data_IF_988868042736
#
_entry.id   IF_988868042736
#
_cell.length_a   1.000
_cell.length_b   1.000
_cell.length_c   1.000
_cell.angle_alpha   90.00
_cell.angle_beta   90.00
_cell.angle_gamma   90.00
#
_symmetry.space_group_name_H-M   'P 1'
#
loop_
_entity.id
_entity.type
_entity.pdbx_description
1 polymer ?
#
# COMPACT_ATOMS: atom_id res chain seq x y z
N UNK A 1 35.49 18.75 29.89
CA UNK A 1 35.35 18.86 28.70
C UNK A 1 34.03 18.70 28.65
N UNK A 2 33.50 19.93 28.90
CA UNK A 2 32.01 20.42 29.07
C UNK A 2 31.33 19.87 27.44
N UNK A 3 30.53 19.18 27.26
CA UNK A 3 29.93 18.49 25.70
C UNK A 3 29.22 19.61 25.94
N UNK A 4 29.31 21.21 25.14
CA UNK A 4 27.72 22.04 24.85
C UNK A 4 26.79 21.15 23.62
N UNK A 5 25.94 21.25 24.18
CA UNK A 5 24.67 20.51 23.13
C UNK A 5 24.79 21.65 22.53
N UNK A 6 25.13 21.63 20.84
CA UNK A 6 24.78 22.86 19.70
C UNK A 6 23.25 23.17 20.12
N UNK A 7 22.46 24.49 19.84
CA UNK A 7 21.71 25.28 19.95
C UNK A 7 20.79 24.46 19.28
N UNK A 8 19.72 24.04 19.55
CA UNK A 8 18.62 23.65 18.85
C UNK A 8 18.18 24.46 17.85
N UNK A 9 18.13 24.68 16.58
CA UNK A 9 17.35 25.45 15.47
C UNK A 9 16.02 25.40 15.41
N UNK A 10 15.03 26.28 15.88
CA UNK A 10 13.66 25.73 16.29
C UNK A 10 13.02 25.58 14.64
N UNK A 11 12.59 24.78 14.12
CA UNK A 11 11.90 24.73 13.15
C UNK A 11 11.08 26.22 12.87
N UNK A 12 11.46 26.28 11.96
CA UNK A 12 10.49 27.44 10.89
C UNK A 12 8.70 26.82 10.74
N UNK A 13 7.74 28.06 11.51
CA UNK A 13 6.61 27.54 11.44
C UNK A 13 6.27 27.66 9.90
N UNK A 14 5.15 26.90 9.71
CA UNK A 14 4.69 26.57 8.37
C UNK A 14 3.73 27.80 7.82
N UNK A 15 3.69 28.01 6.38
CA UNK A 15 3.55 29.16 5.48
C UNK A 15 2.15 28.36 4.43
N UNK A 16 1.13 29.37 4.12
CA UNK A 16 0.57 28.81 2.94
C UNK A 16 0.35 29.70 2.38
N UNK A 17 0.71 29.45 0.82
CA UNK A 17 0.66 29.86 -0.46
C UNK A 17 -0.74 29.12 -1.28
N UNK A 18 -1.28 30.27 -2.03
CA UNK A 18 -2.17 29.77 -3.12
C UNK A 18 -1.37 29.53 -4.01
N UNK A 19 -1.43 28.70 -5.01
CA UNK A 19 -1.26 28.03 -6.39
C UNK A 19 -2.87 27.75 -7.70
N UNK A 20 -3.05 28.34 -8.61
CA UNK A 20 -3.71 28.24 -9.44
C UNK A 20 -2.89 27.12 -10.05
N UNK A 21 -3.65 25.95 -10.07
CA UNK A 21 -3.91 24.72 -10.86
C UNK A 21 -4.32 24.69 -12.43
N UNK A 22 -5.36 25.64 -12.24
CA UNK A 22 -5.65 25.44 -14.16
C UNK A 22 -6.85 27.17 -13.94
N UNK A 23 -7.91 26.96 -14.27
CA UNK A 23 -8.17 28.50 -14.97
C UNK A 23 -9.64 28.22 -13.74
N UNK A 24 -9.97 27.36 -12.92
CA UNK A 24 -10.75 27.07 -11.83
C UNK A 24 -10.27 26.67 -10.66
N UNK A 25 -9.49 26.06 -10.71
CA UNK A 25 -9.03 25.42 -9.31
C UNK A 25 -7.41 25.83 -8.94
N UNK A 26 -7.56 26.01 -7.41
CA UNK A 26 -6.17 26.72 -6.53
C UNK A 26 -5.85 25.33 -5.62
N UNK A 27 -4.97 25.16 -5.54
CA UNK A 27 -4.50 24.15 -4.57
C UNK A 27 -3.76 25.32 -3.18
N UNK A 28 -3.79 24.73 -1.88
CA UNK A 28 -3.30 25.46 -1.11
C UNK A 28 -1.81 24.41 -0.77
N UNK A 29 -0.40 25.40 -0.98
CA UNK A 29 0.74 25.06 -1.07
C UNK A 29 0.79 25.00 0.55
N UNK A 30 1.10 24.10 1.93
CA UNK A 30 1.95 24.18 2.83
C UNK A 30 3.19 23.87 3.15
N UNK A 31 3.69 25.09 3.31
CA UNK A 31 5.21 25.44 2.94
C UNK A 31 5.79 25.37 4.02
N UNK A 32 7.35 24.07 4.51
CA UNK A 32 8.05 24.38 5.73
C UNK A 32 9.16 24.27 5.06
N UNK A 33 9.53 25.80 5.40
CA UNK A 33 10.48 26.30 5.30
C UNK A 33 11.85 26.10 5.54
N UNK A 34 12.81 26.21 4.58
CA UNK A 34 14.24 25.58 5.14
C UNK A 34 15.30 26.76 4.35
N UNK A 35 16.30 26.56 5.05
CA UNK A 35 17.53 27.81 4.11
C UNK A 35 18.77 26.86 3.23
N UNK A 36 18.23 25.40 3.19
CA UNK A 36 19.24 24.54 2.22
C UNK A 36 18.53 24.95 0.72
N UNK A 37 19.37 23.72 -0.37
CA UNK A 37 19.26 23.91 -1.67
C UNK A 37 18.32 23.08 -1.96
N UNK A 38 17.85 22.14 -1.01
CA UNK A 38 16.39 20.91 -1.37
C UNK A 38 15.10 21.02 -1.13
N UNK A 39 14.31 21.14 -1.89
CA UNK A 39 12.96 20.83 -1.77
C UNK A 39 11.87 19.59 -2.52
N UNK A 40 11.39 19.24 -1.18
CA UNK A 40 10.57 18.32 -1.48
C UNK A 40 9.07 18.61 -1.51
N UNK A 41 8.58 18.05 -2.55
CA UNK A 41 6.89 18.47 -2.75
C UNK A 41 6.43 17.21 -2.70
N UNK A 42 5.33 17.12 -1.34
CA UNK A 42 4.86 15.75 -0.80
C UNK A 42 3.40 15.76 -1.58
N UNK A 43 3.24 14.88 -1.86
CA UNK A 43 1.81 14.06 -2.60
C UNK A 43 1.17 13.25 -2.00
N UNK A 44 0.01 13.55 -1.12
CA UNK A 44 -0.34 12.68 -0.10
C UNK A 44 -1.20 11.57 -0.99
N UNK A 45 -1.39 10.28 -0.68
CA UNK A 45 -2.61 9.24 -1.16
C UNK A 45 -3.77 9.72 -0.08
N UNK A 46 -4.21 9.44 0.72
CA UNK A 46 -5.30 9.97 1.56
C UNK A 46 -4.67 11.09 2.61
N UNK A 47 -5.51 11.48 3.24
CA UNK A 47 -5.33 12.78 4.43
C UNK A 47 -3.88 11.81 5.35
N UNK A 48 -2.94 12.28 5.30
CA UNK A 48 -1.57 11.98 6.52
C UNK A 48 -2.79 13.06 7.51
N UNK A 49 -2.44 12.53 9.03
CA UNK A 49 -2.75 13.23 9.64
C UNK A 49 -1.88 14.58 9.81
N UNK A 50 -2.54 16.08 10.23
CA UNK A 50 -1.51 16.87 10.11
C UNK A 50 -0.67 16.77 10.75
N UNK A 51 -0.46 16.28 12.31
CA UNK A 51 0.37 16.07 13.10
C UNK A 51 1.76 15.36 12.57
N UNK A 52 1.33 14.42 11.89
CA UNK A 52 2.26 13.61 11.11
C UNK A 52 3.24 14.15 9.96
N UNK A 53 2.47 14.96 9.67
CA UNK A 53 3.01 15.85 8.28
C UNK A 53 4.17 17.22 8.83
N UNK A 54 3.57 17.87 9.78
CA UNK A 54 4.08 18.58 10.72
C UNK A 54 5.51 18.01 11.68
N UNK A 55 4.86 16.73 12.37
CA UNK A 55 6.75 16.04 12.62
C UNK A 55 7.60 15.67 11.37
N UNK A 56 7.16 15.00 10.58
CA UNK A 56 8.46 14.33 9.21
C UNK A 56 8.66 15.89 8.91
N UNK A 57 7.78 16.95 8.24
CA UNK A 57 8.73 18.26 8.20
C UNK A 57 9.67 18.96 8.40
N UNK A 58 9.32 19.08 9.84
CA UNK A 58 10.68 19.39 11.10
C UNK A 58 11.43 19.09 11.13
N UNK A 59 11.31 17.44 11.58
CA UNK A 59 12.95 16.65 11.06
C UNK A 59 13.43 17.26 9.81
N UNK A 60 12.66 17.57 8.35
CA UNK A 60 13.26 17.72 7.44
C UNK A 60 13.76 19.24 7.50
N UNK A 61 13.32 20.10 8.00
CA UNK A 61 13.74 21.18 8.11
C UNK A 61 15.09 21.36 8.81
N UNK A 62 15.11 20.77 10.21
CA UNK A 62 16.77 20.60 10.75
C UNK A 62 17.29 20.19 10.01
N UNK A 63 17.38 19.06 8.87
CA UNK A 63 18.54 18.82 7.78
C UNK A 63 18.22 19.54 6.68
N UNK A 64 17.72 20.83 6.95
CA UNK A 64 17.69 21.96 5.99
C UNK A 64 16.82 21.73 4.55
N UNK A 65 15.76 20.29 4.21
CA UNK A 65 15.21 20.54 3.36
C UNK A 65 13.84 21.26 3.29
N UNK A 66 13.66 22.09 2.93
CA UNK A 66 12.46 22.42 2.78
C UNK A 66 11.10 21.68 1.93
N UNK A 67 9.66 21.85 2.53
CA UNK A 67 8.95 20.81 2.25
C UNK A 67 7.37 21.57 1.85
N UNK A 68 6.86 21.18 0.25
CA UNK A 68 5.93 21.48 0.34
C UNK A 68 4.63 20.75 0.29
N UNK A 69 3.62 20.23 1.18
CA UNK A 69 2.60 19.58 0.81
C UNK A 69 1.73 20.00 0.65
N UNK A 70 1.09 19.54 -0.08
CA UNK A 70 -0.07 19.37 -1.31
C UNK A 70 -1.04 18.40 -1.16
N UNK A 71 -2.52 18.99 -0.77
CA UNK A 71 -3.41 18.24 -0.85
C UNK A 71 -4.22 18.10 -2.31
N UNK A 72 -4.05 17.62 -3.16
CA UNK A 72 -4.39 17.58 -4.36
C UNK A 72 -6.31 17.16 -4.31
N UNK A 73 -6.35 16.31 -3.60
CA UNK A 73 -7.93 15.94 -3.46
C UNK A 73 -8.67 16.84 -2.94
N UNK A 74 -8.06 17.65 -1.90
CA UNK A 74 -8.89 18.82 -1.26
C UNK A 74 -9.11 19.74 -2.66
N UNK A 75 -7.71 19.96 -3.56
CA UNK A 75 -8.08 20.96 -4.52
C UNK A 75 -9.11 20.70 -5.18
N UNK A 76 -8.99 19.51 -5.86
CA UNK A 76 -10.46 18.86 -6.62
C UNK A 76 -11.33 18.53 -5.71
N UNK A 77 -11.89 18.97 -4.43
CA UNK A 77 -13.19 18.65 -4.11
C UNK A 77 -13.09 17.23 -3.87
N UNK A 78 -12.23 16.48 -4.47
CA UNK A 78 -12.22 14.54 -4.66
C UNK A 78 -12.71 14.36 -3.07
N UNK A 79 -13.63 13.10 -2.53
CA UNK A 79 -13.57 12.35 -1.70
C UNK A 79 -12.10 11.87 -1.07
N UNK A 80 -11.26 11.84 -0.40
CA UNK A 80 -10.85 10.84 0.43
C UNK A 80 -10.12 9.73 0.36
N UNK A 81 -10.49 9.38 -0.70
CA UNK A 81 -10.64 7.56 -0.74
C UNK A 81 -9.69 7.31 -2.08
N UNK A 82 -9.28 5.88 -1.70
CA UNK A 82 -8.07 5.23 -2.58
C UNK A 82 -8.45 5.56 -4.23
N UNK A 83 -9.66 5.15 -4.78
CA UNK A 83 -10.59 5.69 -6.20
C UNK A 83 -10.19 6.76 -6.53
N UNK A 84 -10.79 8.05 -5.78
CA UNK A 84 -10.50 9.15 -6.25
C UNK A 84 -8.95 10.04 -6.16
N UNK A 85 -8.19 9.36 -6.32
CA UNK A 85 -6.74 10.02 -6.00
C UNK A 85 -6.07 9.62 -7.77
N UNK A 86 -6.77 8.56 -8.53
CA UNK A 86 -6.80 8.47 -9.88
C UNK A 86 -7.57 9.18 -10.83
N UNK A 87 -8.42 10.22 -9.90
CA UNK A 87 -9.07 11.36 -10.76
C UNK A 87 -8.25 12.46 -10.56
N UNK A 88 -7.13 12.52 -10.04
CA UNK A 88 -5.71 14.18 -9.89
C UNK A 88 -5.93 13.95 -11.14
N UNK A 89 -5.86 14.86 -11.88
CA UNK A 89 -5.01 15.10 -13.32
C UNK A 89 -3.33 15.41 -13.33
N UNK A 90 -2.90 14.33 -14.45
CA UNK A 90 -2.07 14.38 -14.37
C UNK A 90 -1.10 15.42 -13.95
N UNK A 91 -1.64 16.92 -15.22
CA UNK A 91 -1.57 18.04 -15.43
C UNK A 91 -1.02 18.89 -13.87
N UNK A 92 -1.70 18.62 -12.69
CA UNK A 92 -1.71 19.05 -11.63
C UNK A 92 -0.23 18.91 -10.82
N UNK A 93 0.86 17.56 -11.15
CA UNK A 93 1.94 17.23 -10.67
C UNK A 93 2.46 18.24 -11.69
N UNK A 94 2.65 18.28 -13.27
CA UNK A 94 2.97 19.06 -14.16
C UNK A 94 3.23 21.01 -13.19
N UNK A 95 2.36 21.40 -12.99
CA UNK A 95 1.80 22.60 -12.43
C UNK A 95 2.92 22.62 -11.25
N UNK A 96 2.69 22.26 -10.62
CA UNK A 96 3.25 22.07 -9.50
C UNK A 96 5.00 21.94 -9.85
N UNK A 97 5.62 21.00 -10.20
CA UNK A 97 6.95 20.94 -10.71
C UNK A 97 7.46 22.92 -11.50
N UNK A 98 6.47 22.84 -11.96
CA UNK A 98 7.14 24.27 -13.06
C UNK A 98 7.10 25.44 -12.50
N UNK A 99 5.64 25.32 -10.87
CA UNK A 99 6.15 26.75 -10.31
C UNK A 99 7.35 26.46 -9.18
N UNK A 100 7.39 25.44 -8.50
CA UNK A 100 9.10 25.37 -7.88
C UNK A 100 9.75 25.45 -8.82
N UNK A 101 10.07 25.04 -10.27
CA UNK A 101 11.23 25.56 -10.94
C UNK A 101 11.12 27.05 -11.16
N UNK A 102 9.98 28.00 -11.16
CA UNK A 102 9.64 29.56 -11.16
C UNK A 102 9.93 30.05 -9.99
N UNK A 103 9.93 30.02 -8.78
CA UNK A 103 10.29 30.48 -7.74
C UNK A 103 11.13 29.67 -6.87
N UNK A 104 12.00 29.30 -7.33
CA UNK A 104 13.16 28.75 -6.35
C UNK A 104 14.04 28.23 -7.23
N UNK A 105 15.45 28.30 -6.79
CA UNK A 105 16.52 27.29 -7.46
C UNK A 105 17.11 26.19 -6.55
N UNK A 106 16.20 25.80 -5.88
CA UNK A 106 16.64 24.32 -4.95
C UNK A 106 16.42 22.91 -6.20
N UNK A 107 17.13 22.06 -5.59
CA UNK A 107 16.74 20.81 -6.43
C UNK A 107 15.84 20.07 -5.93
N UNK A 108 14.86 19.30 -6.75
CA UNK A 108 13.74 19.41 -6.49
C UNK A 108 13.31 18.03 -6.58
N UNK A 109 12.85 16.90 -5.24
CA UNK A 109 12.27 16.00 -5.18
C UNK A 109 10.86 15.76 -5.33
N UNK A 110 10.31 15.05 -5.98
CA UNK A 110 8.89 14.41 -5.53
C UNK A 110 8.61 13.18 -4.18
N UNK A 111 7.62 13.50 -3.74
CA UNK A 111 7.54 12.18 -2.90
C UNK A 111 5.96 11.96 -2.25
N UNK A 112 5.91 10.64 -3.06
CA UNK A 112 4.19 10.28 -3.13
C UNK A 112 4.30 8.98 -2.05
N UNK A 113 2.85 8.87 -1.77
CA UNK A 113 2.45 7.99 -0.79
C UNK A 113 1.35 6.92 -1.53
N UNK A 114 1.45 5.57 -1.29
CA UNK A 114 0.58 4.53 -1.68
C UNK A 114 -0.30 4.68 -3.09
N UNK A 115 -1.82 5.30 -2.87
CA UNK A 115 -1.91 5.45 -4.35
C UNK A 115 -1.71 6.58 -5.29
N UNK A 116 -1.15 7.26 -4.32
CA UNK A 116 -0.63 8.94 -4.97
C UNK A 116 0.73 8.04 -5.74
N UNK A 117 1.18 7.31 -6.10
CA UNK A 117 2.46 6.75 -7.12
C UNK A 117 1.82 7.14 -8.02
N UNK A 118 0.27 6.58 -8.74
CA UNK A 118 0.38 6.64 -9.95
C UNK A 118 0.01 8.65 -10.76
N UNK A 119 -0.61 9.29 -10.03
CA UNK A 119 -0.79 10.41 -11.02
C UNK A 119 0.78 10.94 -10.64
N UNK A 120 1.58 10.97 -9.35
CA UNK A 120 2.88 11.09 -9.55
C UNK A 120 3.68 10.24 -10.75
N UNK A 121 3.71 9.44 -11.28
CA UNK A 121 4.88 9.14 -12.22
C UNK A 121 3.91 9.31 -13.56
N UNK A 122 2.48 9.70 -13.30
CA UNK A 122 1.58 10.14 -15.27
C UNK A 122 2.07 11.65 -14.79
N UNK A 123 2.28 12.42 -14.20
CA UNK A 123 2.50 13.82 -14.08
C UNK A 123 3.69 14.08 -14.27
N UNK A 124 5.01 13.18 -13.55
CA UNK A 124 6.28 13.24 -14.07
C UNK A 124 6.86 13.02 -15.42
N UNK A 125 5.97 11.98 -15.93
CA UNK A 125 6.13 11.49 -17.23
C UNK A 125 5.67 12.97 -18.09
N UNK A 126 4.73 13.16 -17.98
CA UNK A 126 4.06 14.45 -18.56
C UNK A 126 5.03 15.21 -18.77
N UNK A 127 5.58 15.73 -17.44
CA UNK A 127 6.59 17.08 -17.17
C UNK A 127 7.96 16.73 -18.18
N UNK A 128 8.31 15.45 -17.97
CA UNK A 128 9.51 14.86 -19.18
C UNK A 128 9.32 15.13 -20.36
N UNK A 129 7.94 15.15 -20.94
CA UNK A 129 7.90 15.36 -22.30
C UNK A 129 7.95 16.60 -22.63
N UNK A 130 8.09 17.89 -21.51
CA UNK A 130 7.77 19.47 -21.84
C UNK A 130 9.09 19.73 -22.77
N UNK A 131 9.75 20.86 -22.92
CA UNK A 131 10.42 21.29 -23.29
C UNK A 131 11.38 21.90 -22.57
N UNK A 132 11.33 21.78 -21.38
CA UNK A 132 11.93 22.32 -20.16
C UNK A 132 13.17 21.62 -19.87
N UNK A 133 14.39 22.35 -19.29
CA UNK A 133 14.98 21.75 -18.75
C UNK A 133 14.89 20.61 -17.21
N UNK A 134 15.07 19.79 -17.36
CA UNK A 134 15.04 18.98 -15.94
C UNK A 134 16.12 18.61 -15.17
N UNK A 135 17.11 19.75 -15.30
CA UNK A 135 18.45 19.64 -14.74
C UNK A 135 18.83 19.50 -13.15
N UNK A 136 17.41 19.89 -12.77
CA UNK A 136 16.91 20.29 -11.50
C UNK A 136 16.26 19.33 -10.49
N UNK A 137 15.57 18.37 -11.01
CA UNK A 137 14.63 16.99 -10.71
C UNK A 137 15.79 16.34 -9.97
N UNK A 138 15.82 16.14 -8.84
CA UNK A 138 16.58 14.92 -8.22
C UNK A 138 16.29 13.94 -8.44
N UNK A 139 14.42 13.11 -8.29
CA UNK A 139 14.23 11.99 -8.11
C UNK A 139 12.75 12.38 -7.85
N UNK A 140 12.12 10.88 -7.83
CA UNK A 140 11.11 10.20 -7.12
C UNK A 140 11.10 9.76 -5.94
N UNK A 141 10.48 10.16 -4.78
CA UNK A 141 10.43 8.92 -3.36
C UNK A 141 9.07 8.56 -3.58
N UNK A 142 9.25 7.28 -3.24
CA UNK A 142 8.07 6.45 -3.33
C UNK A 142 7.85 5.59 -1.71
N UNK A 143 6.77 5.96 -1.11
CA UNK A 143 6.16 5.49 -0.03
C UNK A 143 5.30 4.25 -0.12
N UNK A 144 5.58 3.24 0.34
CA UNK A 144 4.25 1.82 0.41
C UNK A 144 3.54 2.01 -0.89
N UNK A 145 4.32 2.13 -2.06
CA UNK A 145 3.59 2.32 -3.94
C UNK A 145 2.61 1.54 -4.18
N UNK A 146 1.74 1.61 -4.55
CA UNK A 146 0.62 0.87 -5.37
C UNK A 146 0.60 1.70 -6.89
N UNK A 147 1.09 0.27 -7.58
CA UNK A 147 1.59 0.11 -9.45
C UNK A 147 0.22 -0.57 -9.96
N UNK A 148 -0.66 -0.85 -9.72
CA UNK A 148 -1.47 -1.82 -10.52
C UNK A 148 -2.65 -0.88 -10.73
N UNK A 149 -3.07 -1.16 -11.46
CA UNK A 149 -4.46 -0.60 -12.15
C UNK A 149 -5.80 -0.71 -10.73
N UNK A 150 -6.16 -2.18 -10.38
CA UNK A 150 -7.33 -2.11 -9.29
C UNK A 150 -6.46 -3.39 -8.59
N UNK A 151 -6.98 -3.62 -7.79
CA UNK A 151 -7.05 -5.14 -6.87
C UNK A 151 -7.77 -6.12 -7.52
N UNK A 152 -7.11 -6.93 -8.30
CA UNK A 152 -7.94 -8.39 -9.20
C UNK A 152 -8.62 -9.10 -8.39
N UNK A 153 -9.63 -9.86 -8.42
CA UNK A 153 -10.08 -10.96 -7.98
C UNK A 153 -9.10 -12.00 -7.57
N UNK A 154 -9.37 -12.93 -6.68
CA UNK A 154 -8.45 -13.60 -6.70
C UNK A 154 -8.16 -15.00 -7.44
N UNK A 155 -7.01 -15.28 -7.83
CA UNK A 155 -6.83 -16.17 -9.35
C UNK A 155 -7.07 -15.15 -10.53
N UNK A 156 -7.07 -14.66 -10.58
CA UNK A 156 -6.43 -13.22 -11.74
C UNK A 156 -5.34 -12.44 -11.52
N UNK A 157 -4.76 -12.55 -12.93
CA UNK A 157 -2.97 -11.60 -12.65
C UNK A 157 -3.50 -10.26 -12.52
N UNK A 158 -3.04 -9.64 -11.81
CA UNK A 158 -3.10 -8.15 -11.70
C UNK A 158 -2.13 -7.41 -12.71
N UNK A 159 -3.25 -6.23 -13.36
CA UNK A 159 -2.32 -5.42 -14.32
C UNK A 159 -1.68 -4.36 -14.01
N UNK A 160 -0.23 -3.69 -14.22
CA UNK A 160 0.52 -3.08 -13.70
C UNK A 160 -0.30 -1.58 -14.31
N UNK A 161 -0.56 -0.71 -14.07
CA UNK A 161 -0.11 0.48 -14.66
C UNK A 161 0.27 0.63 -15.44
N UNK A 162 -0.03 1.62 -16.73
CA UNK A 162 1.15 1.52 -17.71
C UNK A 162 1.88 2.42 -17.84
N UNK A 163 1.83 3.01 -17.10
CA UNK A 163 3.15 4.64 -16.67
C UNK A 163 3.83 3.88 -15.72
N UNK A 164 3.91 3.09 -15.50
CA UNK A 164 5.02 2.02 -14.49
C UNK A 164 5.83 1.29 -15.44
N UNK A 165 5.82 0.67 -16.69
CA UNK A 165 6.57 0.58 -17.97
C UNK A 165 6.89 1.80 -18.80
N UNK A 166 6.43 2.77 -18.16
CA UNK A 166 7.50 4.48 -18.86
C UNK A 166 7.26 5.41 -18.39
N UNK A 167 8.35 5.07 -17.54
CA UNK A 167 9.02 5.83 -16.61
C UNK A 167 11.00 5.44 -16.65
N UNK A 168 11.28 6.47 -17.05
CA UNK A 168 13.17 6.27 -16.68
C UNK A 168 13.61 6.78 -15.37
N UNK A 169 12.78 7.65 -14.87
CA UNK A 169 13.39 8.27 -13.55
C UNK A 169 14.51 7.78 -12.24
N UNK A 170 15.04 8.48 -11.39
CA UNK A 170 15.42 7.94 -10.37
C UNK A 170 14.61 7.56 -9.65
N UNK A 171 14.70 6.64 -9.02
CA UNK A 171 12.83 6.04 -7.76
C UNK A 171 13.71 5.21 -6.71
N UNK A 172 13.19 5.79 -5.84
CA UNK A 172 13.77 5.22 -4.27
C UNK A 172 12.21 4.85 -3.62
N UNK A 173 11.94 3.58 -3.54
CA UNK A 173 10.83 2.84 -2.85
C UNK A 173 11.17 2.78 -1.43
N UNK A 174 10.41 3.01 -0.36
CA UNK A 174 9.84 2.68 1.26
C UNK A 174 8.77 1.88 1.06
N UNK A 175 9.22 0.58 1.54
CA UNK A 175 8.31 -0.42 1.64
C UNK A 175 8.48 -1.15 2.63
N UNK A 176 7.00 -1.14 3.36
CA UNK A 176 7.40 -1.81 4.55
C UNK A 176 6.87 -3.46 4.32
N UNK A 177 7.79 -4.12 5.00
CA UNK A 177 7.78 -5.32 5.11
C UNK A 177 6.09 -6.05 5.01
N UNK A 178 5.80 -5.53 6.22
CA UNK A 178 4.33 -6.43 6.59
C UNK A 178 3.37 -6.01 5.72
N UNK A 179 3.35 -5.23 4.38
CA UNK A 179 2.13 -4.99 3.76
C UNK A 179 2.14 -6.16 2.81
N UNK A 180 1.12 -6.07 2.22
CA UNK A 180 0.98 -6.79 0.69
C UNK A 180 1.26 -6.52 -0.06
N UNK A 181 1.91 -5.51 -0.32
CA UNK A 181 2.66 -4.73 -1.45
C UNK A 181 4.15 -4.93 -1.61
N UNK A 182 4.48 -5.94 -0.83
CA UNK A 182 5.86 -6.12 0.04
C UNK A 182 6.61 -6.94 -1.53
N UNK A 183 5.73 -8.03 -1.78
CA UNK A 183 5.99 -8.92 -2.63
C UNK A 183 5.70 -8.73 -3.95
N UNK A 184 4.71 -7.72 -4.42
CA UNK A 184 4.65 -7.08 -5.62
C UNK A 184 5.89 -6.39 -6.65
N UNK A 185 6.70 -6.54 -5.15
CA UNK A 185 8.08 -5.28 -5.78
C UNK A 185 9.08 -6.35 -7.12
N UNK A 186 8.63 -7.69 -6.76
CA UNK A 186 9.16 -8.63 -7.66
C UNK A 186 8.58 -8.27 -8.87
N UNK A 187 7.51 -7.95 -8.95
CA UNK A 187 6.90 -7.85 -10.64
C UNK A 187 7.42 -5.78 -10.83
N UNK A 188 6.91 -5.31 -9.92
CA UNK A 188 7.14 -3.59 -10.28
C UNK A 188 8.56 -3.58 -10.24
N UNK A 189 9.46 -3.66 -9.65
CA UNK A 189 10.81 -3.18 -10.14
C UNK A 189 11.82 -3.40 -10.94
N UNK A 190 11.68 -4.82 -11.49
CA UNK A 190 11.81 -5.01 -12.83
C UNK A 190 11.21 -4.47 -14.03
N UNK A 191 9.89 -3.97 -13.94
CA UNK A 191 9.04 -3.31 -15.27
C UNK A 191 9.52 -1.78 -15.12
N UNK A 192 9.67 -0.79 -14.00
CA UNK A 192 10.29 0.25 -14.14
C UNK A 192 12.16 -0.05 -14.71
N UNK A 193 12.77 -0.67 -14.10
CA UNK A 193 14.02 -0.50 -14.39
C UNK A 193 14.23 -0.87 -15.76
N UNK A 194 13.29 -2.15 -16.94
CA UNK A 194 13.51 -1.80 -17.64
C UNK A 194 13.07 -0.73 -18.66
N UNK A 195 12.37 0.33 -18.06
CA UNK A 195 11.71 1.06 -18.93
C UNK A 195 12.92 2.16 -18.73
N UNK A 196 14.12 2.16 -18.11
CA UNK A 196 15.23 2.76 -17.53
C UNK A 196 15.57 3.78 -16.18
N UNK A 197 14.42 3.25 -15.50
CA UNK A 197 14.82 3.60 -14.14
C UNK A 197 15.96 3.30 -13.48
N UNK A 198 16.34 4.02 -12.59
CA UNK A 198 17.23 3.41 -11.42
C UNK A 198 16.51 3.50 -10.36
N UNK A 199 16.51 2.53 -9.62
CA UNK A 199 15.26 1.74 -8.23
C UNK A 199 15.83 1.19 -6.99
N UNK A 200 16.32 2.20 -6.44
CA UNK A 200 16.57 1.81 -4.87
C UNK A 200 15.24 1.66 -3.70
N UNK A 201 15.52 0.37 -3.25
CA UNK A 201 14.45 -0.27 -2.47
C UNK A 201 14.89 -0.05 -0.89
N UNK A 202 14.07 0.15 -0.18
CA UNK A 202 14.50 0.32 1.22
C UNK A 202 13.13 -0.59 1.66
N UNK A 203 13.47 -1.87 2.40
CA UNK A 203 12.33 -2.31 3.00
C UNK A 203 12.60 -2.21 4.39
N UNK A 204 11.47 -1.68 5.04
CA UNK A 204 11.32 -1.31 6.51
C UNK A 204 11.38 -2.29 6.95
N UNK A 205 11.44 -3.31 7.67
CA UNK A 205 11.36 -4.51 8.61
C UNK A 205 10.84 -3.98 10.02
N UNK A 206 9.57 -5.58 9.72
CA UNK A 206 8.84 -5.30 10.74
C UNK A 206 7.90 -4.09 10.94
N UNK A 207 7.74 -3.54 10.05
CA UNK A 207 6.88 -2.39 9.92
C UNK A 207 5.43 -2.58 9.00
N UNK A 208 4.58 -2.48 9.35
CA UNK A 208 2.91 -2.85 8.81
C UNK A 208 2.85 -0.91 7.51
N UNK A 209 2.08 -1.38 6.60
CA UNK A 209 2.08 -0.51 5.91
C UNK A 209 1.07 0.82 6.53
N UNK A 210 1.46 1.90 6.80
CA UNK A 210 0.31 3.29 7.57
C UNK A 210 1.51 3.64 8.48
N UNK A 211 2.47 2.48 8.87
CA UNK A 211 3.01 2.79 10.43
C UNK A 211 3.48 4.58 10.88
N UNK A 212 2.99 5.24 9.62
CA UNK A 212 3.30 6.44 10.52
C UNK A 212 2.54 7.62 11.10
N UNK A 213 0.80 6.79 10.84
CA UNK A 213 -0.02 7.47 11.49
C UNK A 213 -0.86 6.36 12.13
N UNK A 214 -0.31 5.40 12.53
CA UNK A 214 -1.13 4.22 12.93
C UNK A 214 -1.70 4.84 13.98
N UNK A 215 -2.94 4.36 14.52
CA UNK A 215 -3.91 4.93 15.82
C UNK A 215 -3.43 3.71 16.71
N UNK A 216 -3.27 2.35 16.44
CA UNK A 216 -2.38 1.27 17.21
C UNK A 216 -1.69 1.17 16.70
N UNK A 217 -0.63 1.99 16.53
CA UNK A 217 1.44 2.03 15.82
C UNK A 217 1.77 0.99 17.93
N UNK A 218 2.78 0.36 16.60
CA UNK A 218 3.56 -0.74 17.83
C UNK A 218 4.83 0.29 18.61
N UNK A 219 5.44 -0.16 19.54
CA UNK A 219 6.49 0.94 20.05
C UNK A 219 7.42 1.04 19.24
N UNK A 220 7.55 -0.02 18.19
CA UNK A 220 8.91 0.00 16.86
C UNK A 220 8.00 0.98 15.77
N UNK A 221 6.92 0.68 15.72
CA UNK A 221 6.19 1.91 14.78
C UNK A 221 6.54 3.24 15.19
N UNK A 222 6.26 3.47 16.32
CA UNK A 222 6.30 5.04 17.19
C UNK A 222 7.79 5.45 17.19
N UNK A 223 8.71 4.36 17.25
CA UNK A 223 10.24 4.85 17.02
C UNK A 223 10.97 4.70 15.65
N UNK A 224 10.38 4.46 14.67
CA UNK A 224 10.86 4.29 13.66
C UNK A 224 10.25 5.74 12.85
N UNK A 225 8.83 6.07 12.67
CA UNK A 225 8.28 7.43 12.96
C UNK A 225 9.21 8.70 13.12
N UNK A 226 9.89 8.54 14.50
CA UNK A 226 10.48 9.70 15.06
C UNK A 226 11.46 9.91 13.81
N UNK A 227 12.09 8.74 13.69
CA UNK A 227 13.47 9.01 12.49
C UNK A 227 13.19 9.12 11.00
N UNK A 228 11.31 8.74 10.42
CA UNK A 228 11.10 8.87 9.23
C UNK A 228 11.96 10.07 8.44
N UNK A 229 11.92 11.32 8.69
CA UNK A 229 12.59 13.02 8.02
C UNK A 229 14.06 12.06 7.62
N UNK A 230 14.54 11.51 8.40
CA UNK A 230 15.84 11.32 8.43
C UNK A 230 16.34 10.16 6.84
N UNK A 231 15.34 9.33 7.18
CA UNK A 231 15.35 8.13 6.11
C UNK A 231 15.11 8.79 4.87
N UNK A 232 13.96 9.62 4.77
CA UNK A 232 13.72 10.27 3.52
C UNK A 232 14.84 11.53 2.96
N UNK A 233 15.20 11.47 3.78
CA UNK A 233 16.66 12.85 3.71
C UNK A 233 17.61 11.95 3.03
N UNK A 234 18.29 10.55 3.70
CA UNK A 234 19.05 9.66 3.07
C UNK A 234 18.73 9.40 1.79
N UNK A 235 16.94 9.27 1.74
CA UNK A 235 16.76 8.07 0.39
C UNK A 235 17.44 9.23 -0.72
N UNK A 236 16.99 10.92 -0.63
CA UNK A 236 16.97 12.01 -1.31
C UNK A 236 18.85 11.98 -1.70
N UNK A 237 19.92 11.85 -0.63
CA UNK A 237 21.19 11.53 -1.22
C UNK A 237 21.21 10.67 -2.01
N UNK A 238 20.94 9.55 -2.00
CA UNK A 238 21.16 8.36 -2.28
C UNK A 238 20.96 8.67 -3.88
N UNK A 239 19.89 9.20 -3.99
CA UNK A 239 19.20 9.45 -5.83
C UNK A 239 19.67 10.34 -6.21
N UNK A 240 20.65 11.44 -5.23
CA UNK A 240 21.70 12.18 -6.39
C UNK A 240 22.90 11.35 -6.69
N UNK A 241 23.38 10.27 -6.55
CA UNK A 241 24.45 9.21 -6.65
C UNK A 241 24.26 9.07 -8.04
N UNK A 242 22.91 9.03 -8.62
CA UNK A 242 22.23 8.45 -10.46
C UNK A 242 21.74 9.50 -11.17
N UNK A 243 21.71 10.95 -11.21
CA UNK A 243 20.92 11.76 -10.85
C UNK A 243 21.79 12.56 -12.11
N UNK A 244 23.11 12.40 -12.91
CA UNK A 244 23.68 12.45 -13.51
C UNK A 244 23.59 12.12 -15.11
N UNK A 245 22.79 11.00 -15.11
CA UNK A 245 22.71 9.70 -16.19
C UNK A 245 21.81 11.15 -17.63
N UNK A 246 21.82 11.39 -18.44
CA UNK A 246 21.00 11.67 -19.23
C UNK A 246 20.16 10.67 -19.53
N UNK A 247 18.52 11.09 -19.93
CA UNK A 247 18.00 10.38 -19.89
C UNK A 247 16.93 10.53 -21.13
N UNK A 248 16.92 10.24 -22.15
CA UNK A 248 15.86 9.83 -22.85
C UNK A 248 14.07 9.65 -22.83
N UNK A 249 13.20 10.07 -22.90
CA UNK A 249 12.04 10.40 -22.38
C UNK A 249 11.06 9.31 -23.28
N UNK A 250 10.98 8.47 -23.21
CA UNK A 250 9.62 7.66 -24.06
C UNK A 250 8.47 8.77 -24.64
N UNK A 251 8.19 8.83 -25.62
CA UNK A 251 7.69 9.32 -26.72
C UNK A 251 6.29 8.69 -26.75
N UNK A 252 6.07 7.71 -26.71
CA UNK A 252 4.70 7.06 -27.06
C UNK A 252 3.48 6.98 -26.33
N UNK A 253 2.50 6.66 -26.78
CA UNK A 253 1.02 6.78 -26.04
C UNK A 253 0.78 6.05 -25.02
N UNK A 254 0.32 6.02 -23.92
CA UNK A 254 0.38 5.25 -22.90
C UNK A 254 -1.07 4.65 -23.05
N UNK A 255 -1.22 3.43 -23.45
CA UNK A 255 -2.97 2.53 -22.83
C UNK A 255 -3.59 3.14 -21.64
N UNK A 256 -4.53 4.02 -22.31
CA UNK A 256 -5.85 4.33 -21.85
C UNK A 256 -6.41 3.13 -21.26
N UNK A 257 -5.81 2.85 -19.62
CA UNK A 257 -6.67 2.04 -18.99
C UNK A 257 -7.73 2.93 -18.02
N UNK A 258 -8.96 1.83 -18.18
CA UNK A 258 -10.07 2.32 -16.81
C UNK A 258 -10.38 2.00 -15.72
N UNK A 259 -9.69 2.80 -14.94
CA UNK A 259 -9.91 2.12 -13.51
C UNK A 259 -11.57 2.11 -13.18
N UNK A 260 -12.34 1.15 -12.92
CA UNK A 260 -13.57 0.90 -12.23
C UNK A 260 -13.50 1.40 -11.44
N UNK A 261 -14.95 2.60 -11.69
CA UNK A 261 -15.49 3.78 -10.46
C UNK A 261 -16.46 2.64 -9.65
N UNK A 262 -16.40 3.03 -8.59
CA UNK A 262 -17.07 2.95 -7.42
C UNK A 262 -16.80 1.64 -6.55
N UNK A 263 -17.40 1.41 -5.32
CA UNK A 263 -17.50 -0.15 -4.96
C UNK A 263 -17.60 -1.41 -5.78
N UNK A 264 -16.83 -2.18 -6.11
CA UNK A 264 -16.59 -3.95 -6.38
C UNK A 264 -17.83 -4.60 -5.36
N UNK A 265 -18.70 -5.12 -5.84
CA UNK A 265 -19.68 -5.76 -5.69
C UNK A 265 -19.17 -6.90 -4.68
N UNK A 266 -19.07 -7.29 -3.22
CA UNK A 266 -18.11 -8.34 -2.78
C UNK A 266 -18.92 -9.54 -2.83
N UNK A 267 -18.93 -10.32 -3.44
CA UNK A 267 -19.41 -11.44 -3.66
C UNK A 267 -18.66 -12.64 -3.29
N UNK A 268 -18.96 -14.02 -3.09
CA UNK A 268 -18.45 -15.37 -3.28
C UNK A 268 -18.52 -15.87 -4.73
N UNK A 269 -17.57 -15.55 -5.55
CA UNK A 269 -17.24 -16.25 -6.53
C UNK A 269 -16.81 -17.08 -7.14
N UNK A 270 -17.38 -17.85 -8.16
CA UNK A 270 -16.23 -19.08 -8.74
C UNK A 270 -14.82 -18.46 -9.30
N UNK A 271 -14.13 -19.29 -8.64
CA UNK A 271 -12.69 -19.34 -8.77
C UNK A 271 -12.14 -19.55 -10.31
N UNK A 272 -11.37 -18.60 -10.60
CA UNK A 272 -10.55 -18.50 -12.14
C UNK A 272 -8.95 -18.93 -12.63
N UNK A 273 -8.56 -19.27 -11.04
CA UNK A 273 -6.98 -19.55 -11.11
C UNK A 273 -6.95 -21.26 -11.09
N UNK A 274 -5.79 -21.60 -11.06
CA UNK A 274 -5.14 -22.92 -10.89
C UNK A 274 -6.51 -23.40 -9.53
N UNK A 275 -7.05 -24.62 -10.09
CA UNK A 275 -8.02 -25.35 -9.22
C UNK A 275 -7.36 -25.96 -7.49
N UNK A 276 -5.60 -26.38 -8.35
CA UNK A 276 -5.04 -26.93 -7.09
C UNK A 276 -4.59 -25.98 -6.32
N UNK A 277 -4.90 -25.83 -4.96
CA UNK A 277 -4.99 -24.86 -4.29
C UNK A 277 -2.75 -24.97 -3.41
N UNK A 278 -2.32 -24.25 -3.72
CA UNK A 278 -0.79 -23.98 -3.19
C UNK A 278 -0.74 -24.35 -1.77
N UNK A 279 0.46 -25.17 -0.97
CA UNK A 279 0.75 -25.58 0.06
C UNK A 279 0.23 -24.99 1.27
N UNK A 280 -0.65 -25.03 1.85
CA UNK A 280 -0.72 -24.22 3.44
C UNK A 280 -0.37 -25.44 4.49
N UNK A 281 0.91 -25.25 5.14
CA UNK A 281 1.02 -26.11 6.51
C UNK A 281 1.85 -24.92 7.47
N UNK A 282 1.16 -24.40 8.43
CA UNK A 282 1.63 -23.29 9.36
C UNK A 282 1.20 -24.01 10.92
N UNK A 283 2.11 -23.74 11.95
CA UNK A 283 1.66 -23.61 13.22
C UNK A 283 0.25 -23.05 13.63
N UNK A 284 -0.63 -23.06 14.39
CA UNK A 284 -1.56 -22.66 15.24
C UNK A 284 -1.28 -21.99 16.09
N UNK A 285 -2.34 -21.23 16.43
CA UNK A 285 -2.34 -20.31 18.25
C UNK A 285 -1.84 -21.35 19.22
N UNK A 286 -2.30 -22.80 18.89
CA UNK A 286 -2.10 -23.66 19.85
C UNK A 286 -0.36 -24.33 19.86
N UNK A 287 -0.04 -24.31 18.94
CA UNK A 287 1.10 -24.59 18.54
C UNK A 287 1.18 -26.09 17.36
N UNK A 288 -0.28 -26.31 17.06
CA UNK A 288 0.21 -27.35 16.62
C UNK A 288 0.26 -26.92 15.19
N UNK A 289 0.81 -28.32 14.30
CA UNK A 289 1.57 -27.81 12.79
C UNK A 289 0.01 -28.17 12.20
N UNK A 290 -0.78 -27.46 11.23
CA UNK A 290 -2.18 -27.64 10.58
C UNK A 290 -1.66 -27.33 9.13
N UNK A 291 -1.85 -28.77 8.72
CA UNK A 291 -1.33 -29.07 7.44
C UNK A 291 -3.15 -29.06 6.27
N UNK A 292 -3.03 -28.11 4.94
CA UNK A 292 -4.25 -27.99 4.66
C UNK A 292 -4.50 -29.55 4.30
N UNK A 293 -3.65 -30.56 3.87
CA UNK A 293 -4.29 -32.27 3.17
C UNK A 293 -4.94 -32.57 4.21
N UNK A 294 -4.73 -32.20 5.72
CA UNK A 294 -5.59 -32.96 6.70
C UNK A 294 -7.06 -32.96 6.43
N UNK A 295 -7.64 -31.90 5.88
CA UNK A 295 -9.13 -31.81 5.45
C UNK A 295 -9.61 -32.44 4.46
N UNK A 296 -8.83 -33.19 2.96
CA UNK A 296 -9.46 -33.96 2.59
C UNK A 296 -10.82 -34.91 2.67
N UNK A 297 -11.59 -34.67 1.75
CA UNK A 297 -12.86 -35.09 2.25
C UNK A 297 -13.54 -34.31 2.80
N UNK A 298 -13.25 -32.95 3.52
CA UNK A 298 -14.10 -31.90 3.97
C UNK A 298 -13.92 -30.47 2.88
N UNK A 299 -14.83 -29.58 2.91
CA UNK A 299 -15.07 -28.23 2.50
C UNK A 299 -14.17 -27.17 3.41
N UNK A 300 -13.42 -26.75 2.73
CA UNK A 300 -12.22 -25.76 4.04
C UNK A 300 -12.39 -23.97 3.03
N UNK A 301 -13.30 -23.80 4.21
CA UNK A 301 -12.72 -22.19 3.79
C UNK A 301 -11.44 -21.84 4.28
N UNK A 302 -10.17 -21.14 3.65
CA UNK A 302 -9.57 -20.78 3.95
C UNK A 302 -9.60 -18.76 3.68
N UNK A 303 -8.96 -18.33 5.03
CA UNK A 303 -9.51 -16.83 5.44
C UNK A 303 -7.86 -16.28 5.58
N UNK A 304 -7.75 -15.65 4.87
CA UNK A 304 -6.20 -14.95 5.04
C UNK A 304 -6.45 -12.85 5.49
N UNK A 305 -5.87 -12.90 6.66
CA UNK A 305 -6.65 -12.00 7.82
C UNK A 305 -5.51 -11.26 8.36
N UNK A 306 -6.08 -10.21 9.02
CA UNK A 306 -5.12 -9.48 9.81
C UNK A 306 -5.29 -8.77 11.10
N UNK A 307 -4.94 -8.70 12.62
CA UNK A 307 -5.59 -8.24 13.22
C UNK A 307 -6.39 -6.64 13.16
N UNK A 308 -5.37 -5.52 12.72
CA UNK A 308 -5.68 -4.38 11.73
C UNK A 308 -6.07 -4.25 10.81
N UNK A 309 -6.81 -5.31 10.23
CA UNK A 309 -7.87 -5.15 9.09
C UNK A 309 -9.39 -4.88 9.54
N UNK A 310 -9.71 -3.89 9.61
CA UNK A 310 -11.51 -3.84 9.87
C UNK A 310 -12.21 -3.96 8.81
N UNK A 311 -12.06 -4.60 7.80
CA UNK A 311 -13.10 -5.37 7.21
C UNK A 311 -13.34 -7.04 7.51
N UNK A 312 -11.72 -7.36 7.74
CA UNK A 312 -11.48 -8.82 8.26
C UNK A 312 -11.69 -9.16 9.39
N UNK A 313 -11.81 -8.04 10.97
CA UNK A 313 -12.37 -7.80 11.79
C UNK A 313 -13.97 -7.73 12.01
N UNK A 314 -14.22 -7.28 11.03
CA UNK A 314 -16.13 -6.85 10.32
C UNK A 314 -17.03 -8.65 9.88
N UNK A 315 -15.34 -9.46 9.81
CA UNK A 315 -16.92 -10.79 9.20
C UNK A 315 -16.73 -11.74 9.65
N UNK A 316 -15.51 -11.75 10.99
CA UNK A 316 -15.26 -13.34 11.52
C UNK A 316 -16.34 -13.31 12.78
N UNK A 317 -17.11 -12.64 13.35
CA UNK A 317 -18.47 -13.33 13.88
C UNK A 317 -19.57 -13.91 12.90
N UNK A 318 -19.66 -13.55 11.43
CA UNK A 318 -20.54 -14.09 10.79
C UNK A 318 -19.72 -15.54 10.39
N UNK A 319 -18.54 -15.50 10.29
CA UNK A 319 -17.97 -16.83 10.15
C UNK A 319 -18.01 -17.83 11.02
N UNK A 320 -17.46 -17.28 12.56
CA UNK A 320 -18.25 -18.40 13.60
C UNK A 320 -19.41 -18.59 13.27
N UNK A 321 -20.97 -18.10 13.20
CA UNK A 321 -22.16 -18.65 13.03
C UNK A 321 -22.45 -19.60 11.74
N UNK A 322 -21.84 -19.36 10.91
CA UNK A 322 -21.17 -20.22 9.92
C UNK A 322 -20.67 -21.28 10.49
N UNK A 323 -19.94 -21.52 10.87
CA UNK A 323 -19.24 -23.09 11.58
C UNK A 323 -19.91 -23.25 12.70
N UNK A 324 -20.87 -22.80 13.11
CA UNK A 324 -21.66 -23.66 14.04
C UNK A 324 -22.74 -23.94 13.30
N UNK A 325 -22.91 -22.77 12.39
CA UNK A 325 -24.80 -23.54 11.92
C UNK A 325 -24.12 -25.00 11.15
N UNK A 326 -22.93 -25.16 10.46
CA UNK A 326 -22.40 -25.92 9.86
C UNK A 326 -21.74 -27.61 10.86
N UNK A 327 -22.07 -27.41 12.65
CA UNK A 327 -21.41 -28.18 13.16
C UNK A 327 -21.78 -29.52 12.85
N UNK A 328 -20.68 -30.63 12.86
CA UNK A 328 -21.03 -31.96 12.03
C UNK A 328 -21.13 -32.32 10.88
N UNK A 329 -21.19 -31.45 10.20
CA UNK A 329 -21.04 -31.61 8.67
C UNK A 329 -19.42 -31.55 8.34
N UNK A 330 -19.14 -32.08 7.14
CA UNK A 330 -17.60 -32.23 6.98
C UNK A 330 -16.95 -30.72 6.42
N UNK A 331 -17.13 -29.59 7.08
CA UNK A 331 -16.55 -28.11 6.72
C UNK A 331 -15.87 -28.00 7.91
N UNK A 332 -14.82 -26.90 7.90
CA UNK A 332 -13.71 -26.19 8.80
C UNK A 332 -13.69 -24.76 7.72
N UNK A 333 -13.03 -23.53 8.79
CA UNK A 333 -12.46 -22.58 8.19
C UNK A 333 -11.37 -22.59 8.97
N UNK A 334 -10.31 -21.93 8.16
CA UNK A 334 -8.83 -21.93 8.47
C UNK A 334 -8.75 -19.75 8.46
N UNK A 335 -8.27 -20.00 9.62
CA UNK A 335 -8.42 -18.04 9.50
C UNK A 335 -6.81 -18.21 9.66
N UNK A 336 -6.12 -17.74 8.25
CA UNK A 336 -4.36 -17.57 8.06
C UNK A 336 -4.40 -16.13 8.37
N UNK A 337 -3.93 -15.61 9.74
CA UNK A 337 -3.09 -14.34 10.34
C UNK A 337 -2.00 -14.66 9.54
N UNK A 338 -1.62 -13.07 8.98
CA UNK A 338 -0.53 -12.83 8.37
C UNK A 338 0.88 -11.83 8.91
N UNK A 339 1.72 -12.28 8.82
CA UNK A 339 3.02 -11.41 9.48
C UNK A 339 2.79 -10.92 10.82
N UNK A 340 2.27 -11.37 11.89
CA UNK A 340 2.43 -11.14 13.22
C UNK A 340 2.52 -11.96 13.93
N UNK A 341 3.20 -11.47 15.46
CA UNK A 341 3.71 -12.20 15.91
C UNK A 341 2.55 -13.39 16.84
N UNK A 342 2.58 -14.48 17.42
CA UNK A 342 1.08 -14.60 18.37
C UNK A 342 1.13 -14.38 19.93
N UNK A 343 1.59 -13.47 20.56
CA UNK A 343 1.28 -12.48 21.61
C UNK A 343 0.51 -11.00 20.96
N UNK A 344 0.62 -10.61 19.40
CA UNK A 344 -0.22 -9.46 19.31
C UNK A 344 -1.94 -10.18 18.43
N UNK A 345 -2.04 -11.42 17.89
CA UNK A 345 -2.87 -12.19 17.43
C UNK A 345 -3.75 -12.64 18.73
N UNK A 346 -3.21 -13.12 19.77
CA UNK A 346 -3.75 -13.48 20.74
C UNK A 346 -3.98 -12.75 21.84
N UNK A 347 -3.52 -11.57 21.92
CA UNK A 347 -4.14 -10.13 22.69
C UNK A 347 -5.40 -9.83 21.99
N UNK A 348 -5.41 -10.16 20.71
CA UNK A 348 -6.35 -9.15 19.99
C UNK A 348 -7.62 -10.43 19.80
N UNK A 349 -7.48 -11.75 19.72
CA UNK A 349 -8.70 -12.65 20.34
C UNK A 349 -9.03 -12.56 21.68
N UNK A 350 -8.29 -12.43 22.35
CA UNK A 350 -9.30 -12.23 24.20
C UNK A 350 -9.83 -10.85 24.28
N UNK A 351 -9.32 -10.02 23.37
CA UNK A 351 -9.80 -8.72 24.01
C UNK A 351 -10.69 -8.01 22.52
N UNK A 352 -11.12 -8.79 21.37
CA UNK A 352 -11.87 -8.15 20.17
C UNK A 352 -12.90 -9.02 19.52
N UNK A 353 -12.10 -10.07 20.15
CA UNK A 353 -13.25 -11.27 18.66
C UNK A 353 -13.29 -12.64 19.38
N UNK A 354 -14.08 -13.44 19.52
CA UNK A 354 -14.22 -14.75 20.18
C UNK A 354 -14.53 -15.75 18.66
N UNK A 355 -13.60 -16.32 18.38
CA UNK A 355 -13.78 -17.34 17.38
C UNK A 355 -13.36 -18.67 17.86
N UNK A 356 -13.82 -20.25 17.63
CA UNK A 356 -13.12 -21.00 18.08
C UNK A 356 -12.75 -22.23 16.32
N UNK A 357 -12.83 -21.33 15.47
CA UNK A 357 -12.03 -22.03 13.98
C UNK A 357 -10.30 -21.93 14.24
N UNK A 358 -9.91 -22.87 13.44
CA UNK A 358 -8.08 -22.66 13.94
C UNK A 358 -7.96 -21.43 12.95
N UNK A 359 -6.46 -20.79 14.07
CA UNK A 359 -6.45 -19.54 13.35
C UNK A 359 -4.42 -20.10 12.75
N UNK A 360 -4.23 -20.08 11.72
CA UNK A 360 -2.72 -20.25 11.67
C UNK A 360 -2.16 -19.09 11.45
N UNK A 361 -1.12 -19.18 11.89
CA UNK A 361 0.01 -17.91 12.18
C UNK A 361 1.35 -17.78 10.63
N UNK A 362 1.33 -17.56 9.68
CA UNK A 362 2.12 -17.10 8.78
C UNK A 362 2.74 -16.16 9.18
N UNK A 363 3.55 -16.11 10.25
CA UNK A 363 4.46 -14.94 10.72
C UNK A 363 5.38 -14.83 9.53
N UNK A 364 5.86 -15.47 8.46
CA UNK A 364 6.82 -14.91 7.49
C UNK A 364 6.09 -14.33 6.62
N UNK A 365 4.77 -14.53 6.24
CA UNK A 365 4.07 -14.09 5.42
C UNK A 365 4.44 -14.29 3.89
N UNK A 366 4.83 -16.00 3.74
CA UNK A 366 5.10 -16.27 2.77
C UNK A 366 3.84 -17.46 2.17
N UNK A 367 2.93 -17.07 2.80
CA UNK A 367 1.33 -17.40 1.98
C UNK A 367 1.05 -16.73 1.05
N UNK A 368 1.04 -15.78 1.23
CA UNK A 368 0.45 -14.25 0.21
C UNK A 368 0.97 -14.37 -0.88
N UNK A 369 2.26 -14.45 -1.42
CA UNK A 369 2.60 -14.79 -2.43
C UNK A 369 2.62 -16.16 -2.97
N UNK A 370 2.46 -17.39 -2.47
CA UNK A 370 2.07 -18.60 -3.11
C UNK A 370 0.67 -18.67 -3.42
N UNK A 371 -0.49 -18.11 -3.15
CA UNK A 371 -1.84 -18.14 -2.70
C UNK A 371 -2.05 -16.44 -3.56
N UNK A 372 -1.24 -16.12 -3.98
CA UNK A 372 -1.19 -14.48 -5.11
C UNK A 372 -2.63 -13.55 -4.02
N UNK A 373 -2.07 -13.61 -2.86
CA UNK A 373 -3.21 -12.42 -1.82
C UNK A 373 -2.50 -11.20 -2.15
N UNK A 374 -3.37 -10.50 -2.72
CA UNK A 374 -2.70 -9.19 -2.94
C UNK A 374 -3.37 -8.07 -1.58
N UNK A 375 -4.56 -8.52 -1.42
CA UNK A 375 -5.21 -7.40 -0.24
C UNK A 375 -6.17 -8.53 0.76
N UNK A 376 -6.59 -7.60 2.03
CA UNK A 376 -7.13 -8.39 3.27
C UNK A 376 -9.06 -8.01 2.94
N UNK A 377 -9.49 -8.57 3.48
CA UNK A 377 -9.06 -9.95 3.57
C UNK A 377 -9.46 -10.59 2.04
N UNK A 378 -8.92 -12.10 2.49
CA UNK A 378 -8.84 -12.83 1.28
C UNK A 378 -9.47 -14.17 1.12
N UNK A 379 -10.94 -14.64 0.70
CA UNK A 379 -11.14 -16.20 1.25
C UNK A 379 -11.05 -16.89 0.26
N UNK A 380 -10.97 -18.36 0.26
CA UNK A 380 -10.88 -19.16 -0.46
C UNK A 380 -11.44 -20.44 -0.18
N UNK A 381 -12.46 -21.16 -0.93
CA UNK A 381 -13.42 -22.22 -0.77
C UNK A 381 -13.02 -23.10 -1.71
N UNK A 382 -12.36 -24.65 -0.77
CA UNK A 382 -11.99 -25.50 -1.45
C UNK A 382 -13.20 -26.44 -1.13
N UNK A 383 -12.91 -27.34 -2.05
CA UNK A 383 -14.56 -28.68 -2.00
C UNK A 383 -13.33 -29.90 -1.29
N UNK A 384 -14.02 -30.71 -1.54
CA UNK A 384 -13.57 -32.22 -0.82
C UNK A 384 -12.97 -32.99 -1.20
N UNK A 385 -12.58 -32.78 -3.15
CA UNK A 385 -11.49 -33.10 -3.76
C UNK A 385 -10.29 -32.18 -3.67
N UNK A 386 -10.10 -31.30 -2.83
CA UNK A 386 -9.05 -30.60 -2.52
C UNK A 386 -8.68 -29.58 -3.79
N UNK A 387 -10.06 -29.07 -4.45
CA UNK A 387 -9.88 -28.10 -5.66
C UNK A 387 -10.58 -26.66 -4.85
N UNK A 388 -9.93 -25.57 -5.39
CA UNK A 388 -10.25 -24.22 -4.89
C UNK A 388 -11.68 -23.80 -5.81
N UNK A 389 -13.07 -23.68 -5.38
CA UNK A 389 -14.29 -23.55 -6.03
C UNK A 389 -14.30 -22.06 -6.36
N UNK A 390 -14.65 -21.45 -5.13
CA UNK A 390 -14.57 -20.16 -5.04
C UNK A 390 -14.08 -19.13 -4.31
N UNK A 391 -13.78 -18.08 -4.67
CA UNK A 391 -12.65 -17.35 -4.03
C UNK A 391 -13.54 -15.65 -3.76
N UNK A 392 -13.11 -14.91 -3.14
CA UNK A 392 -13.55 -13.91 -2.46
C UNK A 392 -12.62 -12.40 -2.32
N UNK A 393 -12.39 -11.46 -2.73
CA UNK A 393 -11.19 -10.71 -2.16
C UNK A 393 -12.37 -9.59 -1.24
N UNK A 394 -12.08 -9.18 -0.02
CA UNK A 394 -12.94 -8.23 0.51
C UNK A 394 -14.07 -8.89 1.43
N UNK A 395 -14.34 -8.08 2.21
CA UNK A 395 -15.44 -8.67 3.32
C UNK A 395 -17.18 -8.86 3.09
N UNK A 396 -17.68 -10.29 3.32
CA UNK A 396 -19.03 -10.46 3.56
C UNK A 396 -19.61 -11.04 4.82
N UNK A 397 -21.11 -10.92 4.68
CA UNK A 397 -21.52 -11.96 6.00
C UNK A 397 -21.88 -13.37 5.35
N UNK A 398 -20.81 -14.24 5.92
CA UNK A 398 -20.63 -15.69 5.74
C UNK A 398 -21.54 -16.10 6.26
N UNK A 399 -22.56 -16.02 7.05
CA UNK A 399 -24.26 -17.13 7.51
C UNK A 399 -25.60 -16.84 6.79
N UNK A 400 -25.47 -16.42 5.67
CA UNK A 400 -26.39 -15.92 5.05
C UNK A 400 -26.65 -17.32 4.09
N UNK A 401 -27.83 -17.51 4.08
CA UNK A 401 -28.77 -18.49 3.42
C UNK A 401 -28.27 -18.85 1.70
N UNK A 402 -27.50 -18.02 1.40
CA UNK A 402 -26.95 -18.16 -0.43
C UNK A 402 -25.61 -18.93 0.17
N UNK A 403 -24.93 -18.41 0.70
CA UNK A 403 -23.47 -18.77 1.19
C UNK A 403 -23.67 -20.10 1.72
N UNK A 404 -24.58 -20.12 3.19
CA UNK A 404 -24.94 -21.95 3.62
C UNK A 404 -25.13 -22.49 2.46
N UNK A 405 -25.88 -22.47 1.31
CA UNK A 405 -26.34 -22.80 0.12
C UNK A 405 -25.29 -23.74 -0.49
N UNK A 406 -24.51 -22.85 -0.93
CA UNK A 406 -23.18 -22.98 -1.98
C UNK A 406 -21.78 -23.57 -1.48
N UNK A 407 -22.23 -24.05 0.57
CA UNK A 407 -21.47 -24.69 1.03
C UNK A 407 -21.69 -26.05 1.04
N UNK A 408 -23.42 -26.27 1.77
CA UNK A 408 -24.03 -27.29 1.28
C UNK A 408 -23.70 -28.29 0.29
N UNK A 409 -23.96 -27.34 -1.24
CA UNK A 409 -23.92 -28.07 -2.28
C UNK A 409 -22.25 -28.84 -2.59
N UNK A 410 -21.39 -28.14 -2.19
CA UNK A 410 -20.07 -28.41 -2.03
C UNK A 410 -19.76 -29.68 -0.95
N UNK A 411 -20.86 -29.72 0.30
CA UNK A 411 -20.71 -31.18 1.06
C UNK A 411 -21.22 -32.34 0.77
N UNK A 412 -22.48 -31.62 -0.08
CA UNK A 412 -23.58 -33.11 -0.63
C UNK A 412 -22.56 -33.78 -1.97
N UNK A 413 -21.74 -32.86 -2.78
CA UNK A 413 -21.17 -33.58 -4.04
C UNK A 413 -19.84 -35.10 -3.28
N UNK A 414 -19.87 -35.94 -4.31
CA UNK A 414 -19.78 -36.95 -3.94
C UNK A 414 -17.81 -37.18 -4.46
#
# INVERSE_FOLDING_TARGET
>A
MVLVNPPMILAEKSQHETLAIDDETDATLTIFPANGDQLLIWIPSYATPAETVEDIADQLQHLKVEVWYVDLLEARFLPKTGSSVYKIPDNDIVVLLRHAEKVTNKKIYLYAESRATIPALQGLRLWQQSAVNHSRFGGLLLNSPYFYVETPDPGQLADLMPVVNATNLPIYILQPEQSPRYWQLKDTVPALEKSGSDVFVHVLRKLRGRFHFRPDATNAETRFTRQFGHIVYQSMQLLNSVNNKSRVVTTGELETVTVREGKKDRYLQAYQGVTEPPPLRLPAMDGTTIDLKQFDNQVVLVNFWATWCPPCVHEMPSMQRLSEKLTGDPFVILGVNIAEDHATVENFLQSKINVDFPILMDTAGNSLRQWNVMAFPTSFVIDKQGKIRYALFGSIDWDTAEIINKIETLIKEK
#
